data_IF_958302658167
#
_entry.id   IF_958302658167
#
_cell.length_a   1.000
_cell.length_b   1.000
_cell.length_c   1.000
_cell.angle_alpha   90.00
_cell.angle_beta   90.00
_cell.angle_gamma   90.00
#
_symmetry.space_group_name_H-M   'P 1'
#
loop_
_entity.id
_entity.type
_entity.pdbx_description
1 polymer ?
#
# COMPACT_ATOMS: atom_id res chain seq x y z
N UNK A 1 -8.92 -8.54 4.90
CA UNK A 1 -8.04 -7.49 3.93
C UNK A 1 -7.87 -6.49 5.26
N UNK A 2 -6.56 -6.11 4.90
CA UNK A 2 -5.57 -5.30 5.72
C UNK A 2 -6.08 -3.76 5.40
N UNK A 3 -6.39 -2.62 6.73
CA UNK A 3 -7.00 -1.55 6.09
C UNK A 3 -5.76 -0.77 6.89
N UNK A 4 -5.94 0.33 6.46
CA UNK A 4 -4.58 1.52 7.02
C UNK A 4 -5.29 1.75 9.03
N UNK A 5 -4.20 1.39 9.66
CA UNK A 5 -3.95 1.57 11.01
C UNK A 5 -3.97 2.34 11.57
N UNK A 6 -4.04 3.12 12.81
CA UNK A 6 -3.64 4.04 13.58
C UNK A 6 -2.29 4.10 13.94
N UNK A 7 -1.41 2.88 14.51
CA UNK A 7 -0.09 2.31 13.90
C UNK A 7 0.57 2.75 12.57
N UNK A 8 -0.11 1.80 11.73
CA UNK A 8 0.85 2.47 10.62
C UNK A 8 0.84 4.05 10.38
N UNK A 9 -0.16 4.61 10.62
CA UNK A 9 -0.45 5.91 9.65
C UNK A 9 0.45 6.53 11.00
N UNK A 10 0.43 6.81 12.18
CA UNK A 10 1.50 7.32 13.02
C UNK A 10 2.84 7.27 13.14
N UNK A 11 3.48 6.02 12.39
CA UNK A 11 4.81 5.45 12.21
C UNK A 11 5.22 6.51 10.43
N UNK A 12 3.66 6.45 9.43
CA UNK A 12 3.97 7.49 8.24
C UNK A 12 4.49 8.70 8.33
N UNK A 13 3.32 9.15 9.30
CA UNK A 13 3.44 10.61 9.93
C UNK A 13 4.86 11.03 10.45
N UNK A 14 5.13 9.95 11.23
CA UNK A 14 6.26 10.69 12.39
C UNK A 14 7.52 10.49 11.54
N UNK A 15 7.52 9.26 10.53
CA UNK A 15 9.24 9.63 9.49
C UNK A 15 9.08 10.35 8.89
N UNK A 16 7.49 10.94 8.32
CA UNK A 16 7.38 12.40 7.58
C UNK A 16 8.36 13.90 7.84
N UNK A 17 7.62 13.95 9.25
CA UNK A 17 8.30 14.85 10.21
C UNK A 17 9.55 14.74 10.43
N UNK A 18 10.10 13.90 11.31
CA UNK A 18 11.61 13.70 11.34
C UNK A 18 11.97 13.97 10.02
N UNK A 19 12.14 14.20 8.91
CA UNK A 19 12.12 14.58 7.77
C UNK A 19 12.23 15.62 7.20
N UNK A 20 12.18 17.11 8.30
CA UNK A 20 11.62 17.64 7.99
C UNK A 20 10.35 18.40 7.35
N UNK A 21 9.36 17.34 7.00
CA UNK A 21 7.73 18.04 5.89
C UNK A 21 6.93 17.97 7.27
N UNK A 22 6.13 19.06 6.74
CA UNK A 22 4.75 19.32 7.41
C UNK A 22 3.67 18.67 7.15
N UNK A 23 3.04 18.13 8.66
CA UNK A 23 1.67 17.49 8.46
C UNK A 23 0.96 18.26 7.22
N UNK A 24 0.56 17.35 5.97
CA UNK A 24 -0.41 18.42 4.92
C UNK A 24 -0.53 17.39 4.24
N UNK A 25 -1.13 17.87 2.85
CA UNK A 25 -1.83 17.00 2.23
C UNK A 25 -0.68 16.23 1.19
N UNK A 26 0.68 17.09 0.32
CA UNK A 26 1.52 16.58 0.10
C UNK A 26 2.32 15.56 0.70
N UNK A 27 2.37 15.27 2.32
CA UNK A 27 3.47 14.07 2.81
C UNK A 27 2.38 13.02 2.72
N UNK A 28 1.10 13.53 3.05
CA UNK A 28 0.67 11.88 3.06
C UNK A 28 0.18 11.47 1.54
N UNK A 29 -0.15 12.10 0.86
CA UNK A 29 0.10 11.67 -0.61
C UNK A 29 0.81 10.76 -0.93
N UNK A 30 2.41 11.58 -0.53
CA UNK A 30 3.74 10.49 -0.61
C UNK A 30 3.94 9.39 0.43
N UNK A 31 3.24 9.59 1.26
CA UNK A 31 3.64 8.48 2.45
C UNK A 31 2.33 7.17 2.48
N UNK A 32 1.15 7.60 1.17
CA UNK A 32 -0.22 6.68 1.23
C UNK A 32 -0.13 6.72 -0.11
N UNK A 33 0.79 6.52 -0.73
CA UNK A 33 1.36 6.41 -2.56
C UNK A 33 1.25 4.42 -2.99
N UNK A 34 1.41 3.90 -2.16
CA UNK A 34 1.22 2.30 -2.05
C UNK A 34 -0.18 1.73 -1.62
N UNK A 35 -1.14 2.64 -1.38
CA UNK A 35 -2.93 2.56 -0.79
C UNK A 35 -3.64 2.53 -1.61
N UNK A 36 -5.19 2.25 -1.39
CA UNK A 36 -6.10 2.26 -2.12
C UNK A 36 -6.99 3.10 -1.51
N UNK A 37 -6.20 5.21 -2.02
CA UNK A 37 -6.78 6.07 -1.27
C UNK A 37 -6.74 6.90 -2.66
N UNK A 38 -7.35 7.73 -2.46
CA UNK A 38 -8.01 9.15 -3.26
C UNK A 38 -7.64 10.60 -2.65
N UNK A 39 -7.82 11.49 -3.81
CA UNK A 39 -7.02 12.95 -3.52
C UNK A 39 -8.27 13.34 -2.22
N UNK A 40 -9.33 13.13 -2.55
CA UNK A 40 -10.49 13.67 -1.71
C UNK A 40 -10.13 13.21 -0.15
N UNK A 41 -9.90 11.69 -0.02
CA UNK A 41 -9.74 11.10 1.02
C UNK A 41 -8.74 11.51 2.04
N UNK A 42 -7.34 11.85 1.43
CA UNK A 42 -6.43 12.50 1.94
C UNK A 42 -6.62 13.88 1.86
N UNK A 43 -7.35 14.86 1.88
CA UNK A 43 -7.63 15.79 2.29
C UNK A 43 -8.56 15.93 2.96
N UNK A 44 -9.52 15.39 3.58
CA UNK A 44 -10.15 14.98 4.39
C UNK A 44 -9.18 14.41 5.81
N UNK A 45 -8.14 13.34 5.25
CA UNK A 45 -7.13 12.88 6.55
C UNK A 45 -6.50 13.77 6.89
N UNK A 46 -6.27 15.05 5.94
CA UNK A 46 -5.59 16.13 6.96
C UNK A 46 -6.38 17.29 8.00
N UNK A 47 -7.23 17.50 7.17
CA UNK A 47 -8.28 18.18 8.16
C UNK A 47 -8.71 17.29 9.12
N UNK A 48 -9.07 16.17 9.42
CA UNK A 48 -9.10 15.23 10.52
C UNK A 48 -7.86 14.90 11.40
N UNK A 49 -7.23 14.98 10.81
CA UNK A 49 -5.66 15.50 12.11
C UNK A 49 -5.04 16.52 12.67
N UNK A 50 -5.56 17.52 11.93
CA UNK A 50 -5.52 18.95 12.59
C UNK A 50 -6.23 19.19 13.20
N UNK A 51 -7.75 18.73 13.16
CA UNK A 51 -8.65 19.10 14.72
C UNK A 51 -8.58 17.81 15.39
N UNK A 52 -7.86 16.62 15.33
CA UNK A 52 -7.29 16.03 16.50
C UNK A 52 -6.05 16.52 17.29
N UNK A 53 -5.79 17.50 16.84
CA UNK A 53 -4.27 18.34 17.49
C UNK A 53 -3.09 17.75 17.16
N UNK A 54 -3.32 16.93 16.04
CA UNK A 54 -1.77 16.00 15.76
C UNK A 54 -0.73 16.79 14.77
N UNK A 55 0.60 17.54 15.36
CA UNK A 55 1.53 17.97 15.01
C UNK A 55 2.80 17.41 14.98
N UNK A 56 3.79 18.08 14.42
CA UNK A 56 5.27 17.94 14.39
C UNK A 56 5.95 17.58 15.25
N UNK A 57 5.21 17.91 16.60
CA UNK A 57 5.89 17.83 17.85
C UNK A 57 5.84 16.63 19.06
N UNK A 58 4.85 15.65 18.02
CA UNK A 58 3.95 14.74 18.75
C UNK A 58 5.22 13.61 18.29
N UNK A 59 5.19 12.49 19.60
CA UNK A 59 6.18 11.65 19.81
C UNK A 59 5.01 10.35 18.97
N UNK A 60 5.65 9.28 18.02
CA UNK A 60 4.84 8.34 17.46
C UNK A 60 3.72 7.61 18.06
N UNK A 61 3.54 7.64 19.36
CA UNK A 61 2.65 6.72 20.27
C UNK A 61 1.34 7.84 20.98
N UNK A 62 2.23 8.78 21.21
CA UNK A 62 1.00 10.35 21.23
C UNK A 62 0.55 10.43 19.91
N UNK A 63 0.91 10.57 18.88
CA UNK A 63 0.30 10.63 17.49
C UNK A 63 -1.13 9.63 17.30
N UNK A 64 -0.33 8.26 17.44
CA UNK A 64 -1.30 7.52 16.95
C UNK A 64 -2.36 7.05 18.74
N UNK A 65 -2.38 6.98 19.82
CA UNK A 65 -3.51 7.54 20.88
C UNK A 65 -4.21 8.89 20.44
N UNK A 66 -3.77 9.72 19.89
CA UNK A 66 -4.55 10.88 19.01
C UNK A 66 -5.48 10.43 17.76
N UNK A 67 -4.95 9.37 17.26
CA UNK A 67 -5.54 8.67 16.10
C UNK A 67 -7.05 8.07 16.66
N UNK A 68 -6.62 7.29 17.23
CA UNK A 68 -7.04 6.34 17.79
C UNK A 68 -8.43 6.89 19.12
N UNK A 69 -8.56 7.86 20.12
CA UNK A 69 -9.01 8.92 20.91
C UNK A 69 -10.34 9.53 19.38
N UNK A 70 -10.04 9.52 18.10
CA UNK A 70 -11.04 10.28 17.02
C UNK A 70 -11.71 9.17 16.47
N UNK A 71 -12.89 8.83 16.89
CA UNK A 71 -13.88 7.79 16.05
C UNK A 71 -13.83 8.37 14.78
N UNK A 72 -13.85 9.33 13.85
CA UNK A 72 -14.10 10.06 12.66
C UNK A 72 -12.36 9.21 11.70
N UNK A 73 -11.86 9.60 12.49
CA UNK A 73 -10.29 9.31 11.88
C UNK A 73 -10.38 7.62 11.53
N UNK A 74 -10.73 6.90 12.63
CA UNK A 74 -10.86 5.52 12.44
C UNK A 74 -11.72 5.39 11.48
N UNK A 75 -12.52 5.50 11.16
CA UNK A 75 -13.68 5.49 10.37
C UNK A 75 -13.23 5.73 8.83
N UNK A 76 -12.17 6.76 8.57
CA UNK A 76 -11.74 7.21 7.49
C UNK A 76 -10.83 6.20 7.30
N UNK A 77 -9.55 6.31 8.41
CA UNK A 77 -8.88 4.54 8.15
C UNK A 77 -9.31 3.38 7.65
N UNK A 78 -10.31 2.75 8.06
CA UNK A 78 -10.97 1.50 7.77
C UNK A 78 -11.70 1.61 6.26
N UNK A 79 -11.67 2.62 5.94
CA UNK A 79 -11.88 3.13 4.21
C UNK A 79 -10.74 2.46 3.62
N UNK A 80 -9.08 3.05 3.83
CA UNK A 80 -8.37 2.80 2.84
C UNK A 80 -7.89 1.48 3.01
N UNK A 81 -7.80 0.79 1.85
CA UNK A 81 -7.39 -0.67 2.10
C UNK A 81 -5.65 -0.48 1.49
N UNK A 82 -5.45 -1.74 1.70
CA UNK A 82 -4.12 -1.93 0.93
C UNK A 82 -4.59 -2.94 -0.10
N UNK A 83 -3.74 -2.32 -1.36
CA UNK A 83 -3.52 -3.25 -2.86
C UNK A 83 -3.90 -4.84 -2.77
N UNK A 84 -4.68 -4.89 -3.29
CA UNK A 84 -4.44 -6.73 -3.13
C UNK A 84 -3.68 -7.26 -3.74
N UNK A 85 -2.62 -7.42 -2.84
CA UNK A 85 -1.44 -8.45 -4.20
C UNK A 85 -1.91 -9.69 -4.51
N UNK A 86 -2.46 -9.97 -5.70
CA UNK A 86 -2.53 -10.59 -6.54
C UNK A 86 -1.19 -10.78 -6.93
N UNK A 87 -0.21 -12.30 -5.90
CA UNK A 87 1.15 -12.89 -6.40
C UNK A 87 0.99 -13.00 -7.59
N UNK A 88 1.15 -11.55 -8.66
CA UNK A 88 1.99 -12.12 -9.83
C UNK A 88 3.35 -12.51 -10.44
N UNK A 89 3.91 -13.97 -10.33
CA UNK A 89 4.82 -14.25 -10.38
C UNK A 89 4.88 -14.14 -12.51
N UNK A 90 5.93 -13.28 -12.25
CA UNK A 90 6.34 -12.76 -13.49
C UNK A 90 7.94 -13.62 -13.37
N UNK A 91 8.02 -14.27 -14.92
CA UNK A 91 9.42 -15.28 -15.30
C UNK A 91 10.24 -14.75 -15.78
N UNK A 92 11.32 -14.14 -14.80
CA UNK A 92 12.71 -12.83 -15.45
C UNK A 92 13.26 -13.62 -16.96
N UNK A 93 13.19 -15.18 -16.42
CA UNK A 93 14.20 -16.13 -17.60
C UNK A 93 12.88 -15.74 -18.82
N UNK A 94 13.73 -15.24 -19.43
CA UNK A 94 12.96 -15.07 -21.22
C UNK A 94 12.96 -16.90 -21.95
N UNK A 95 13.76 -18.26 -20.99
CA UNK A 95 13.93 -19.22 -21.60
C UNK A 95 12.45 -19.69 -20.60
N UNK A 96 11.79 -20.53 -21.62
CA UNK A 96 10.64 -21.46 -21.22
C UNK A 96 9.07 -20.84 -21.26
N UNK A 97 8.20 -21.34 -21.36
CA UNK A 97 6.65 -20.87 -21.61
C UNK A 97 5.98 -21.92 -20.36
N UNK A 98 5.33 -20.64 -19.72
CA UNK A 98 4.76 -20.99 -18.47
C UNK A 98 3.15 -21.03 -19.14
N UNK A 99 2.69 -21.78 -19.15
CA UNK A 99 1.23 -22.70 -19.25
C UNK A 99 0.57 -22.65 -17.81
N UNK A 100 0.09 -21.51 -17.84
CA UNK A 100 -0.78 -22.10 -16.41
C UNK A 100 -2.76 -21.86 -16.91
N UNK A 101 -3.21 -22.69 -16.33
CA UNK A 101 -4.56 -23.20 -16.93
C UNK A 101 -5.43 -23.48 -15.39
N UNK A 102 -6.19 -22.27 -14.98
CA UNK A 102 -7.14 -22.60 -13.91
C UNK A 102 -8.78 -23.04 -14.24
N UNK A 103 -9.12 -24.74 -14.93
CA UNK A 103 -10.09 -24.87 -15.08
C UNK A 103 -9.70 -26.18 -15.95
N UNK A 104 -10.95 -26.69 -16.73
CA UNK A 104 -11.17 -28.04 -17.82
C UNK A 104 -10.58 -27.17 -18.86
N UNK A 105 -9.23 -27.43 -19.53
CA UNK A 105 -8.71 -26.82 -20.63
C UNK A 105 -8.15 -28.19 -21.31
N UNK A 106 -7.61 -27.79 -22.52
CA UNK A 106 -7.09 -28.89 -23.73
C UNK A 106 -5.95 -27.73 -24.41
N UNK A 107 -4.70 -28.56 -23.89
CA UNK A 107 -3.38 -27.70 -24.44
C UNK A 107 -2.88 -28.47 -25.27
N UNK A 108 -2.37 -27.88 -26.90
CA UNK A 108 -2.50 -28.62 -27.91
C UNK A 108 -0.82 -28.05 -28.20
N UNK A 109 0.55 -28.74 -28.36
CA UNK A 109 1.54 -27.93 -28.58
C UNK A 109 2.05 -29.14 -29.78
N UNK A 110 2.38 -28.21 -31.08
CA UNK A 110 2.74 -28.60 -32.36
C UNK A 110 4.39 -28.65 -32.44
N UNK A 111 4.75 -29.46 -32.96
CA UNK A 111 6.17 -29.30 -33.29
C UNK A 111 7.23 -29.11 -32.24
N UNK A 112 8.05 -30.00 -31.34
CA UNK A 112 8.88 -29.25 -30.53
C UNK A 112 10.57 -30.11 -31.64
N UNK A 113 11.26 -28.79 -31.62
CA UNK A 113 12.46 -29.49 -32.14
C UNK A 113 13.84 -29.02 -31.40
N UNK A 114 13.74 -30.17 -30.86
CA UNK A 114 15.10 -30.11 -29.99
C UNK A 114 16.56 -30.25 -30.28
N UNK A 115 17.66 -29.40 -30.05
CA UNK A 115 19.08 -28.99 -30.64
C UNK A 115 19.71 -29.43 -29.39
N UNK A 116 20.31 -30.61 -29.57
CA UNK A 116 21.26 -31.17 -28.91
C UNK A 116 22.59 -29.77 -29.05
N UNK A 117 22.87 -29.31 -28.58
CA UNK A 117 24.22 -28.96 -28.31
C UNK A 117 25.46 -30.17 -27.56
N UNK A 118 26.39 -30.81 -28.40
CA UNK A 118 27.28 -31.56 -28.38
C UNK A 118 28.66 -30.42 -27.99
N UNK A 119 29.21 -31.31 -25.99
CA UNK A 119 30.24 -30.31 -25.66
C UNK A 119 31.39 -30.56 -26.55
#
# INVERSE_FOLDING_TARGET
MDFLTATILSGLIYDGVKGGAMIGFDLLKSKLQGWLIDDNQIQLLVEELKEAGINEDLAPHAIERKIEEHPTLIKLLKQIKAPEYENCVVQTSHIGHNVNNNGNSTISIGDIVTTKTSE
#
